data_IF_672120752318
#
_entry.id   IF_672120752318
#
_cell.length_a   1.000
_cell.length_b   1.000
_cell.length_c   1.000
_cell.angle_alpha   90.00
_cell.angle_beta   90.00
_cell.angle_gamma   90.00
#
_symmetry.space_group_name_H-M   'P 1'
#
loop_
_entity.id
_entity.type
_entity.pdbx_description
1 polymer ?
#
# COMPACT_ATOMS: atom_id res chain seq x y z
N UNK A 1 -9.32 -6.96 -29.33
CA UNK A 1 -8.06 -7.50 -29.40
C UNK A 1 -7.46 -6.53 -28.58
N UNK A 2 -6.99 -6.85 -27.46
CA UNK A 2 -6.05 -6.15 -26.88
C UNK A 2 -5.07 -6.99 -25.11
N UNK A 3 -4.33 -7.59 -25.37
CA UNK A 3 -3.69 -8.22 -24.41
C UNK A 3 -2.82 -6.45 -24.17
N UNK A 4 -3.66 -6.57 -22.33
CA UNK A 4 -3.10 -5.60 -21.64
C UNK A 4 -1.85 -6.61 -20.57
N UNK A 5 -0.66 -6.42 -21.39
CA UNK A 5 0.80 -6.20 -21.15
C UNK A 5 0.92 -6.77 -19.33
N UNK A 6 1.24 -8.29 -19.22
CA UNK A 6 1.05 -8.37 -17.59
C UNK A 6 2.50 -7.73 -16.92
N UNK A 7 2.71 -6.59 -16.76
CA UNK A 7 3.27 -6.43 -15.82
C UNK A 7 3.70 -6.70 -14.59
N UNK A 8 5.23 -7.42 -14.24
CA UNK A 8 4.94 -8.15 -13.33
C UNK A 8 4.27 -7.93 -11.74
N UNK A 9 2.87 -7.64 -11.05
CA UNK A 9 2.04 -7.03 -10.45
C UNK A 9 2.87 -7.18 -8.89
N UNK A 10 4.22 -6.25 -8.84
CA UNK A 10 4.98 -5.89 -7.89
C UNK A 10 4.93 -4.74 -7.19
N UNK A 11 4.15 -4.47 -6.33
CA UNK A 11 4.40 -3.09 -5.83
C UNK A 11 6.15 -2.79 -5.05
N UNK A 12 6.87 -2.02 -5.38
CA UNK A 12 8.07 -2.14 -4.79
C UNK A 12 8.48 -0.77 -3.68
N UNK A 13 7.75 0.03 -3.82
CA UNK A 13 7.66 1.22 -3.57
C UNK A 13 6.29 1.78 -2.61
N UNK A 14 6.12 2.48 -1.69
CA UNK A 14 4.73 3.25 -0.95
C UNK A 14 4.25 4.31 -2.03
N UNK A 15 5.07 5.14 -3.07
CA UNK A 15 4.46 5.43 -4.28
C UNK A 15 3.79 4.63 -5.29
N UNK A 16 4.39 3.47 -5.62
CA UNK A 16 2.91 2.67 -6.64
C UNK A 16 2.24 2.22 -5.84
N UNK A 17 2.28 1.84 -4.21
CA UNK A 17 0.98 1.59 -3.79
C UNK A 17 0.32 2.57 -3.83
N UNK A 18 0.02 3.57 -3.60
CA UNK A 18 -0.47 5.15 -3.45
C UNK A 18 -1.03 5.25 -4.64
N UNK A 19 -0.45 5.57 -5.71
CA UNK A 19 -0.88 5.37 -7.18
C UNK A 19 -1.60 4.48 -7.53
N UNK A 20 -2.28 3.21 -6.83
CA UNK A 20 -3.34 2.35 -6.96
C UNK A 20 -4.57 2.95 -6.41
N UNK A 21 -4.74 4.10 -5.32
CA UNK A 21 -5.77 4.38 -4.90
C UNK A 21 -6.32 5.84 -5.96
N UNK A 22 -7.25 6.44 -5.70
CA UNK A 22 -8.09 7.23 -6.88
C UNK A 22 -7.29 8.69 -6.61
N UNK A 23 -6.43 9.04 -5.86
CA UNK A 23 -5.96 9.94 -4.72
C UNK A 23 -5.01 9.98 -3.85
N UNK A 24 -3.74 10.17 -3.64
CA UNK A 24 -3.17 10.20 -2.27
C UNK A 24 -3.91 10.56 -0.66
N UNK A 25 -5.55 11.46 -1.56
CA UNK A 25 -5.92 11.90 -0.55
C UNK A 25 -6.71 10.72 0.34
N UNK A 26 -7.49 9.80 -1.08
CA UNK A 26 -8.52 8.74 -0.72
C UNK A 26 -7.37 7.49 0.36
N UNK A 27 -6.15 7.31 -0.31
CA UNK A 27 -5.29 6.43 0.34
C UNK A 27 -5.42 7.18 1.77
N UNK A 28 -5.23 8.19 2.37
CA UNK A 28 -4.47 8.48 3.77
C UNK A 28 -6.52 8.56 4.50
N UNK A 29 -7.04 8.21 3.59
CA UNK A 29 -8.40 8.53 4.30
C UNK A 29 -8.42 6.87 4.76
N UNK A 30 -8.78 5.71 3.53
CA UNK A 30 -8.60 4.63 4.13
C UNK A 30 -7.48 4.15 5.36
N UNK A 31 -6.67 4.51 5.05
CA UNK A 31 -5.58 4.37 6.09
C UNK A 31 -5.44 5.11 7.07
N UNK A 32 -6.65 5.97 7.66
CA UNK A 32 -7.64 6.50 8.82
C UNK A 32 -6.25 8.05 9.66
N UNK A 33 -5.81 8.42 8.52
CA UNK A 33 -5.09 9.67 8.11
C UNK A 33 -5.35 10.66 7.65
N UNK A 34 -4.96 11.96 8.35
CA UNK A 34 -4.92 13.04 7.59
C UNK A 34 -4.60 13.47 5.98
N UNK A 35 -5.71 14.12 5.32
CA UNK A 35 -5.51 13.48 3.73
C UNK A 35 -4.31 14.42 2.94
N UNK A 36 -3.15 14.99 3.88
CA UNK A 36 -1.97 15.81 3.74
C UNK A 36 -0.82 14.83 4.03
N UNK A 37 -1.36 13.76 4.89
CA UNK A 37 -0.21 12.78 4.85
C UNK A 37 -0.09 11.69 4.02
N UNK A 38 -0.68 11.16 3.43
CA UNK A 38 -1.12 10.84 1.83
C UNK A 38 -0.32 11.12 0.90
N UNK A 39 -0.25 12.25 0.56
CA UNK A 39 0.50 13.73 -0.07
C UNK A 39 1.96 13.54 0.51
N UNK A 40 2.36 13.88 1.73
CA UNK A 40 3.89 13.54 2.10
C UNK A 40 3.96 12.06 2.51
N UNK A 41 3.77 11.53 2.40
CA UNK A 41 4.23 9.32 2.26
C UNK A 41 4.24 9.49 0.70
N UNK A 42 3.23 9.92 -0.07
CA UNK A 42 3.58 9.51 -1.35
C UNK A 42 4.85 10.37 -2.40
N UNK A 43 5.35 11.44 -1.68
CA UNK A 43 6.34 12.33 -1.71
C UNK A 43 7.80 11.93 -1.20
N UNK A 44 7.47 11.25 0.03
CA UNK A 44 8.97 10.69 0.54
C UNK A 44 8.52 9.22 0.60
N UNK A 45 7.84 8.85 -0.27
CA UNK A 45 7.73 6.96 -0.31
C UNK A 45 7.99 6.19 0.93
N UNK A 46 7.56 6.74 1.45
CA UNK A 46 7.20 6.31 3.10
C UNK A 46 5.92 6.32 3.87
N UNK A 47 5.83 4.97 4.22
CA UNK A 47 4.84 5.11 5.25
C UNK A 47 5.27 5.51 7.04
N UNK A 48 4.63 5.91 8.03
CA UNK A 48 4.73 5.84 9.65
C UNK A 48 4.88 4.46 10.06
N UNK A 49 5.57 3.67 10.35
CA UNK A 49 5.33 2.74 11.11
C UNK A 49 4.09 2.26 11.53
N UNK A 50 3.43 2.93 12.47
CA UNK A 50 1.72 3.02 13.02
C UNK A 50 0.80 2.53 11.81
N UNK A 51 1.13 3.29 10.74
CA UNK A 51 0.29 2.79 9.56
C UNK A 51 0.70 1.90 8.71
N UNK A 52 2.04 1.00 8.82
CA UNK A 52 2.29 0.29 7.62
C UNK A 52 1.23 -1.12 7.80
N UNK A 53 1.18 -1.29 8.92
CA UNK A 53 0.11 -2.72 8.96
C UNK A 53 -1.30 -2.03 8.42
N UNK A 54 -1.92 -1.44 8.44
CA UNK A 54 -3.16 -0.90 7.86
C UNK A 54 -2.92 -0.71 6.35
N UNK A 55 -1.48 -0.06 5.92
CA UNK A 55 -1.75 0.07 4.77
C UNK A 55 -1.57 -1.15 3.74
N UNK A 56 -0.60 -2.38 4.62
CA UNK A 56 -0.55 -3.72 3.97
C UNK A 56 -1.78 -4.10 4.12
N UNK A 57 -2.95 -4.42 5.33
CA UNK A 57 -4.28 -4.56 4.87
C UNK A 57 -4.68 -4.14 3.86
N UNK A 58 -4.87 -2.61 3.60
CA UNK A 58 -5.72 -2.62 2.76
C UNK A 58 -5.22 -2.71 1.45
N UNK A 59 -3.81 -2.48 1.17
CA UNK A 59 -3.05 -3.33 -0.03
C UNK A 59 -3.96 -4.92 -0.63
N UNK A 60 -3.93 -5.92 0.52
CA UNK A 60 -4.20 -6.88 0.55
C UNK A 60 -5.71 -6.99 -0.09
N UNK A 61 -6.67 -6.11 0.61
CA UNK A 61 -7.84 -6.20 -0.06
C UNK A 61 -8.29 -5.64 -0.80
N UNK A 62 -7.51 -5.07 -1.19
CA UNK A 62 -7.68 -4.62 -2.72
C UNK A 62 -7.20 -5.52 -3.66
N UNK A 63 -6.42 -6.58 -3.39
CA UNK A 63 -6.18 -7.60 -4.79
C UNK A 63 -4.34 -7.53 -4.75
N UNK A 64 -3.47 -6.07 -4.32
CA UNK A 64 -2.17 -5.76 -4.55
C UNK A 64 -1.24 -6.52 -4.13
N UNK A 65 -0.66 -7.14 -4.63
CA UNK A 65 0.77 -8.08 -4.36
C UNK A 65 1.36 -7.06 -3.73
N UNK A 66 2.17 -6.97 -2.57
CA UNK A 66 3.80 -6.72 -2.29
C UNK A 66 4.70 -7.46 -2.26
N UNK A 67 5.32 -6.99 -3.39
CA UNK A 67 6.99 -7.83 -3.71
C UNK A 67 8.15 -7.29 -3.03
N UNK A 68 8.18 -6.37 -2.41
CA UNK A 68 9.43 -5.94 -1.57
C UNK A 68 9.28 -7.26 -0.27
N UNK A 69 10.86 -7.71 0.06
CA UNK A 69 10.77 -8.42 1.01
C UNK A 69 10.64 -7.91 2.44
N UNK A 70 10.42 -6.44 2.50
CA UNK A 70 10.43 -5.75 3.47
C UNK A 70 8.78 -5.54 3.59
N UNK A 71 8.06 -5.81 2.62
CA UNK A 71 6.17 -5.60 2.64
C UNK A 71 5.82 -6.99 2.71
N UNK A 72 6.43 -7.94 2.29
CA UNK A 72 6.04 -9.43 3.03
C UNK A 72 6.37 -10.04 4.53
N UNK A 73 7.05 -9.46 5.06
CA UNK A 73 7.39 -9.35 6.53
C UNK A 73 6.06 -8.42 6.98
N UNK A 74 6.06 -7.49 6.70
CA UNK A 74 4.92 -6.96 7.59
C UNK A 74 3.49 -6.83 7.32
N UNK A 75 3.61 -7.87 5.73
CA UNK A 75 2.32 -8.53 5.67
C UNK A 75 2.36 -9.98 6.58
N UNK A 76 3.65 -10.78 6.79
CA UNK A 76 3.18 -11.84 7.74
C UNK A 76 2.92 -11.49 9.22
N UNK A 77 3.16 -10.25 9.63
CA UNK A 77 3.01 -9.62 10.99
C UNK A 77 1.97 -8.82 11.01
N UNK A 78 1.18 -8.13 9.96
CA UNK A 78 -0.36 -8.16 10.18
C UNK A 78 -1.35 -8.93 9.92
N UNK A 79 -1.17 -10.71 8.99
CA UNK A 79 -1.74 -11.49 8.90
C UNK A 79 -2.02 -12.28 10.28
N UNK A 80 -0.99 -11.95 11.20
CA UNK A 80 -0.79 -12.74 12.72
C UNK A 80 -1.94 -12.74 13.59
N UNK A 81 -2.74 -10.62 13.06
CA UNK A 81 -3.89 -10.34 14.30
C UNK A 81 -4.81 -11.15 14.25
N UNK A 82 -5.02 -12.19 14.44
CA UNK A 82 -6.36 -13.01 14.33
C UNK A 82 -6.45 -14.47 15.44
N UNK A 83 -6.75 -13.82 16.56
CA UNK A 83 -7.74 -14.43 17.90
C UNK A 83 -8.87 -14.05 17.93
#
# INVERSE_FOLDING_TARGET
>A
MSRRVELPNGISSFRDLIDRWPSAAAFARDAGANEDSGRIWYRRDRVPERYRLVVVSLAAEKGIVLTTTGFDELRRRGAGVGK
#
